data_IF_978858866785
#
_entry.id   IF_978858866785
#
_cell.length_a   1.000
_cell.length_b   1.000
_cell.length_c   1.000
_cell.angle_alpha   90.00
_cell.angle_beta   90.00
_cell.angle_gamma   90.00
#
_symmetry.space_group_name_H-M   'P 1'
#
loop_
_entity.id
_entity.type
_entity.pdbx_description
1 polymer ?
#
# COMPACT_ATOMS: atom_id res chain seq x y z
N UNK A 1 -32.42 4.85 3.67
CA UNK A 1 -30.44 4.31 2.99
C UNK A 1 -30.15 5.06 2.10
N UNK A 2 -28.85 5.75 2.37
CA UNK A 2 -28.03 6.64 1.71
C UNK A 2 -27.91 5.59 0.21
N UNK A 3 -27.54 6.23 -0.84
CA UNK A 3 -27.04 5.61 -2.22
C UNK A 3 -25.27 5.33 -1.82
N UNK A 4 -25.10 4.14 -1.77
CA UNK A 4 -23.87 3.68 -1.55
C UNK A 4 -22.64 3.34 -2.82
N UNK A 5 -21.67 4.22 -3.30
CA UNK A 5 -20.90 4.19 -4.56
C UNK A 5 -19.71 2.98 -3.99
N UNK A 6 -19.88 2.38 -5.08
CA UNK A 6 -18.28 1.70 -5.29
C UNK A 6 -17.73 1.88 -6.87
N UNK A 7 -16.30 2.44 -5.99
CA UNK A 7 -15.31 2.27 -7.09
C UNK A 7 -14.38 1.49 -7.38
N UNK A 8 -13.81 0.78 -8.15
CA UNK A 8 -12.34 -0.12 -8.66
C UNK A 8 -11.70 0.48 -9.47
N UNK A 9 -10.36 0.51 -8.82
CA UNK A 9 -8.99 0.95 -9.93
C UNK A 9 -8.07 0.54 -9.30
N UNK A 10 -6.76 0.99 -9.78
CA UNK A 10 -5.51 0.53 -9.74
C UNK A 10 -5.27 2.10 -8.92
N UNK A 11 -4.20 1.58 -7.95
CA UNK A 11 -3.94 3.30 -7.05
C UNK A 11 -3.13 3.64 -7.95
N UNK A 12 -2.70 4.87 -8.07
CA UNK A 12 -1.79 5.17 -8.91
C UNK A 12 -0.59 6.72 -8.58
N UNK A 13 -1.19 6.96 -7.66
CA UNK A 13 -0.30 7.84 -6.88
C UNK A 13 -0.97 7.97 -5.57
N UNK A 14 -0.09 7.92 -4.11
CA UNK A 14 -0.12 8.51 -2.98
C UNK A 14 0.28 9.29 -2.42
N UNK A 15 -0.31 10.47 -2.17
CA UNK A 15 0.34 11.85 -1.31
C UNK A 15 -0.60 12.16 -0.47
N UNK A 16 0.55 13.41 0.24
CA UNK A 16 0.39 14.24 1.71
C UNK A 16 0.36 13.17 2.86
N UNK A 17 0.30 13.86 3.79
CA UNK A 17 0.68 12.77 5.02
C UNK A 17 -0.39 13.41 6.43
N UNK A 18 -0.22 12.26 7.83
CA UNK A 18 -1.26 12.57 8.31
C UNK A 18 -2.76 12.24 7.96
N UNK A 19 -3.50 13.15 8.66
CA UNK A 19 -4.97 13.34 8.57
C UNK A 19 -5.32 13.47 6.70
N UNK A 20 -4.75 14.32 5.87
CA UNK A 20 -4.79 14.84 4.72
C UNK A 20 -4.37 13.94 3.97
N UNK A 21 -3.88 12.76 4.03
CA UNK A 21 -3.39 11.57 3.45
C UNK A 21 -4.18 10.79 2.13
N UNK A 22 -3.82 11.03 0.74
CA UNK A 22 -4.48 11.30 -0.38
C UNK A 22 -4.01 10.20 -1.13
N UNK A 23 -5.10 9.31 -2.06
CA UNK A 23 -4.71 8.21 -3.09
C UNK A 23 -5.59 8.06 -3.99
N UNK A 24 -4.81 8.38 -5.58
CA UNK A 24 -5.62 8.41 -6.43
C UNK A 24 -6.04 7.22 -7.02
N UNK A 25 -7.22 6.54 -7.12
CA UNK A 25 -7.66 5.47 -7.80
C UNK A 25 -7.60 5.93 -9.14
N UNK A 26 -7.40 5.01 -10.27
CA UNK A 26 -7.58 5.03 -11.95
C UNK A 26 -8.55 3.74 -12.31
N UNK A 27 -9.41 3.87 -13.11
CA UNK A 27 -9.87 2.78 -14.36
C UNK A 27 -10.12 3.49 -15.28
N UNK A 28 -10.61 2.52 -16.59
CA UNK A 28 -11.48 2.52 -17.45
C UNK A 28 -12.58 2.44 -17.82
N UNK A 29 -13.47 2.73 -17.73
CA UNK A 29 -14.92 2.40 -17.92
C UNK A 29 -15.62 2.79 -18.85
N UNK A 30 -16.00 1.83 -19.82
CA UNK A 30 -16.65 2.08 -21.08
C UNK A 30 -15.27 3.03 -22.12
N UNK A 31 -14.27 2.78 -21.86
CA UNK A 31 -13.53 3.57 -22.85
C UNK A 31 -13.32 4.84 -22.50
N UNK A 32 -13.40 5.12 -21.33
CA UNK A 32 -13.23 6.29 -20.68
C UNK A 32 -12.27 6.87 -19.15
N UNK A 33 -11.32 6.69 -19.37
CA UNK A 33 -10.27 7.02 -17.93
C UNK A 33 -10.82 7.75 -17.27
N UNK A 34 -11.03 7.14 -16.16
CA UNK A 34 -11.82 7.57 -15.05
C UNK A 34 -10.54 8.15 -13.58
N UNK A 35 -10.81 8.76 -13.11
CA UNK A 35 -9.87 9.20 -12.05
C UNK A 35 -10.73 10.04 -11.08
N UNK A 36 -10.14 8.87 -9.40
CA UNK A 36 -10.97 9.30 -8.14
C UNK A 36 -9.94 8.98 -7.40
N UNK A 37 -9.65 11.13 -6.64
CA UNK A 37 -8.88 10.65 -5.32
C UNK A 37 -9.56 10.60 -4.44
N UNK A 38 -9.39 9.78 -3.76
CA UNK A 38 -9.55 9.90 -1.96
C UNK A 38 -8.92 10.22 -0.87
N UNK A 39 -9.39 10.61 -0.13
CA UNK A 39 -8.97 10.99 1.52
C UNK A 39 -8.80 9.56 2.21
N UNK A 40 -7.66 9.55 2.69
CA UNK A 40 -7.80 7.98 3.35
C UNK A 40 -8.75 8.26 4.96
N UNK A 41 -8.64 9.46 5.19
CA UNK A 41 -9.37 9.61 6.83
C UNK A 41 -10.86 10.61 6.68
N UNK A 42 -11.54 9.86 5.96
CA UNK A 42 -12.60 10.66 5.66
C UNK A 42 -13.72 10.39 5.91
N UNK A 43 -15.24 10.66 7.06
CA UNK A 43 -15.87 9.77 7.36
C UNK A 43 -16.78 9.51 5.77
N UNK A 44 -16.93 9.67 5.05
CA UNK A 44 -17.66 9.39 3.75
C UNK A 44 -17.47 7.78 3.38
N UNK A 45 -16.28 7.57 3.46
CA UNK A 45 -15.60 6.42 2.99
C UNK A 45 -16.38 5.23 4.23
N UNK A 46 -16.81 4.53 3.50
CA UNK A 46 -17.49 3.38 4.12
C UNK A 46 -16.69 1.64 4.15
N UNK A 47 -15.87 1.56 3.89
CA UNK A 47 -15.03 0.88 3.29
C UNK A 47 -13.95 0.55 2.76
N UNK A 48 -12.73 0.44 2.91
CA UNK A 48 -11.66 0.12 1.95
C UNK A 48 -10.93 -1.44 1.44
N UNK A 49 -11.69 -1.79 0.57
CA UNK A 49 -11.22 -3.39 0.15
C UNK A 49 -10.12 -3.52 -0.94
N UNK A 50 -9.22 -4.27 -0.61
CA UNK A 50 -8.12 -4.36 -1.23
C UNK A 50 -8.23 -6.04 -2.36
N UNK A 51 -8.49 -5.91 -3.53
CA UNK A 51 -8.82 -6.47 -4.44
C UNK A 51 -7.60 -7.34 -4.54
N UNK A 52 -6.37 -6.70 -5.09
CA UNK A 52 -4.90 -7.39 -5.29
C UNK A 52 -3.60 -6.54 -4.42
N UNK A 53 -3.01 -7.20 -4.03
CA UNK A 53 -1.92 -7.02 -2.94
C UNK A 53 -0.65 -6.68 -4.23
N UNK A 54 -0.32 -5.60 -5.50
CA UNK A 54 1.27 -5.75 -5.60
C UNK A 54 1.54 -4.50 -5.77
N UNK A 55 3.54 -4.98 -5.65
CA UNK A 55 3.69 -3.20 -5.91
C UNK A 55 3.96 -3.65 -7.63
N UNK A 56 4.34 -2.09 -7.77
CA UNK A 56 5.19 -1.70 -9.42
C UNK A 56 6.23 -1.17 -9.03
N UNK A 57 7.15 -1.42 -10.22
CA UNK A 57 8.43 -1.04 -10.63
C UNK A 57 8.90 0.49 -10.11
N UNK A 58 7.48 1.14 -10.29
CA UNK A 58 7.68 2.97 -9.83
C UNK A 58 6.41 3.00 -8.92
N UNK A 59 6.90 4.10 -8.06
CA UNK A 59 6.26 4.42 -6.82
C UNK A 59 4.76 5.25 -7.34
N UNK A 60 4.93 6.21 -8.55
CA UNK A 60 3.93 6.77 -9.18
C UNK A 60 3.67 6.60 -10.67
N UNK A 61 2.57 6.07 -10.83
CA UNK A 61 1.58 4.97 -11.49
C UNK A 61 1.16 6.44 -12.35
N UNK A 62 1.36 8.33 -12.47
CA UNK A 62 0.50 8.97 -13.26
C UNK A 62 0.92 8.96 -14.64
N UNK A 63 2.03 7.66 -15.33
CA UNK A 63 2.11 7.73 -16.79
C UNK A 63 0.97 6.89 -17.24
N UNK A 64 0.27 6.64 -16.27
CA UNK A 64 -0.68 5.66 -16.86
C UNK A 64 -1.77 6.64 -17.94
N UNK A 65 -1.74 7.68 -17.43
CA UNK A 65 -2.28 8.70 -18.35
C UNK A 65 -2.53 8.54 -19.88
N UNK A 66 -1.35 8.19 -20.14
CA UNK A 66 -0.99 8.36 -21.75
C UNK A 66 -0.66 7.12 -22.16
N UNK A 67 -0.85 5.94 -21.36
CA UNK A 67 -0.63 4.74 -21.54
C UNK A 67 -1.72 3.86 -22.43
N UNK A 68 -1.33 3.14 -22.95
CA UNK A 68 -2.42 2.21 -23.75
C UNK A 68 -3.68 1.72 -22.67
N UNK A 69 -4.75 2.04 -22.74
CA UNK A 69 -6.19 1.67 -21.87
C UNK A 69 -5.90 0.12 -21.45
N UNK A 70 -5.32 -0.90 -21.84
CA UNK A 70 -4.96 -2.11 -21.09
C UNK A 70 -4.66 -2.59 -19.79
N UNK A 71 -3.90 -1.38 -19.94
CA UNK A 71 -2.50 -1.51 -18.78
C UNK A 71 -3.77 -0.53 -17.67
N UNK A 72 -4.34 0.12 -17.86
CA UNK A 72 -5.31 0.75 -16.81
C UNK A 72 -6.83 0.42 -16.86
N UNK A 73 -7.32 -1.00 -17.62
CA UNK A 73 -8.63 -1.69 -17.83
C UNK A 73 -8.90 -2.52 -16.71
N UNK A 74 -9.35 -2.63 -15.98
CA UNK A 74 -10.12 -3.10 -14.49
C UNK A 74 -11.69 -3.28 -14.61
N UNK A 75 -12.09 -4.69 -14.53
CA UNK A 75 -13.42 -5.41 -14.46
C UNK A 75 -14.27 -4.70 -12.72
N UNK A 76 -14.89 -4.24 -12.42
CA UNK A 76 -15.41 -3.50 -11.68
C UNK A 76 -16.22 -5.01 -10.70
N UNK A 77 -16.39 -6.28 -11.48
CA UNK A 77 -16.57 -7.50 -10.10
C UNK A 77 -15.05 -8.55 -10.14
N UNK A 78 -14.06 -8.24 -10.43
CA UNK A 78 -13.09 -8.72 -10.19
C UNK A 78 -12.83 -9.04 -8.36
N UNK A 79 -12.55 -10.67 -8.28
CA UNK A 79 -13.05 -10.65 -7.04
C UNK A 79 -11.22 -10.76 -6.26
N UNK A 80 -11.35 -10.80 -5.12
CA UNK A 80 -10.29 -10.41 -4.17
C UNK A 80 -9.56 -11.55 -4.15
N UNK A 81 -7.85 -11.25 -4.45
CA UNK A 81 -7.39 -12.49 -4.83
C UNK A 81 -6.05 -12.27 -3.15
N UNK A 82 -6.41 -13.17 -1.95
CA UNK A 82 -5.85 -13.21 -0.62
C UNK A 82 -4.71 -13.27 -0.78
N UNK A 83 -3.65 -12.11 -0.04
CA UNK A 83 -2.40 -12.68 0.08
C UNK A 83 -2.26 -13.38 1.76
N UNK A 84 -1.17 -13.94 1.69
CA UNK A 84 -0.75 -14.30 2.87
C UNK A 84 0.03 -13.99 3.48
N UNK A 85 -0.17 -13.44 5.26
CA UNK A 85 0.18 -12.28 6.15
C UNK A 85 2.06 -12.72 6.39
N UNK A 86 2.77 -12.07 6.27
CA UNK A 86 4.16 -12.37 6.71
C UNK A 86 5.14 -12.90 5.45
N UNK A 87 3.90 -12.92 3.93
CA UNK A 87 5.06 -13.03 3.15
C UNK A 87 5.02 -11.48 2.21
N UNK A 88 6.70 -11.60 1.52
CA UNK A 88 6.92 -10.13 0.99
C UNK A 88 5.66 -9.73 0.17
N UNK A 89 5.47 -8.63 -0.60
CA UNK A 89 4.32 -8.13 -1.37
C UNK A 89 5.40 -8.41 -2.81
N UNK A 90 4.36 -8.92 -4.01
CA UNK A 90 5.15 -9.51 -4.98
C UNK A 90 5.41 -8.24 -5.87
N UNK A 91 6.26 -8.18 -6.51
CA UNK A 91 6.44 -6.92 -7.23
C UNK A 91 6.62 -6.94 -8.46
N UNK A 92 5.58 -6.82 -9.28
CA UNK A 92 4.94 -7.08 -11.03
C UNK A 92 5.74 -5.82 -11.85
N UNK A 93 6.65 -6.85 -12.48
CA UNK A 93 7.69 -6.36 -13.77
C UNK A 93 7.32 -5.84 -15.03
N UNK A 94 5.87 -6.03 -15.28
CA UNK A 94 5.67 -5.50 -16.52
C UNK A 94 5.83 -4.39 -16.85
N UNK A 95 6.44 -3.84 -17.97
CA UNK A 95 6.64 -2.41 -18.52
C UNK A 95 5.64 -2.19 -19.54
N UNK A 96 5.36 -0.31 -19.43
CA UNK A 96 3.76 -0.21 -20.00
C UNK A 96 4.09 0.33 -21.18
N UNK A 97 3.85 0.08 -22.14
CA UNK A 97 3.84 0.97 -23.62
C UNK A 97 3.02 2.37 -23.02
N UNK A 98 3.76 3.18 -23.99
CA UNK A 98 2.85 4.72 -24.26
C UNK A 98 2.05 4.36 -25.49
N UNK A 99 1.43 5.69 -25.34
CA UNK A 99 0.75 5.96 -26.70
C UNK A 99 1.80 6.24 -27.38
N UNK A 100 0.93 6.85 -28.90
CA UNK A 100 2.31 8.07 -29.83
C UNK A 100 1.89 9.05 -29.05
N UNK A 101 2.71 10.26 -29.37
CA UNK A 101 2.64 11.69 -28.72
C UNK A 101 1.63 12.36 -29.14
N UNK A 102 1.28 13.39 -29.29
CA UNK A 102 1.65 13.67 -27.73
C UNK A 102 1.07 13.90 -26.60
N UNK A 103 1.92 13.62 -25.39
CA UNK A 103 1.51 13.31 -23.89
C UNK A 103 1.12 14.20 -23.53
N UNK A 104 0.64 14.11 -22.15
CA UNK A 104 0.31 15.60 -20.98
C UNK A 104 1.69 15.94 -20.16
N UNK A 105 2.81 14.77 -20.55
CA UNK A 105 3.94 15.23 -19.34
C UNK A 105 4.89 14.41 -20.33
N UNK A 106 6.15 15.49 -20.15
CA UNK A 106 7.48 15.14 -20.62
C UNK A 106 8.12 14.01 -20.22
N UNK A 107 7.19 12.68 -20.19
CA UNK A 107 8.03 11.27 -19.48
C UNK A 107 9.14 10.47 -18.99
N UNK A 108 9.68 11.35 -20.53
CA UNK A 108 11.39 10.90 -20.62
C UNK A 108 11.99 12.09 -20.07
N UNK A 109 11.42 13.19 -19.38
CA UNK A 109 12.76 13.51 -18.54
C UNK A 109 12.44 12.89 -16.82
N UNK A 110 11.93 11.91 -16.41
CA UNK A 110 11.41 11.43 -15.08
C UNK A 110 12.19 10.00 -15.14
N UNK A 111 12.98 9.34 -14.36
CA UNK A 111 13.51 8.22 -14.63
C UNK A 111 12.50 7.04 -13.70
N UNK A 112 11.57 7.00 -14.45
CA UNK A 112 10.75 5.87 -14.76
C UNK A 112 10.69 4.59 -14.67
N UNK A 113 11.14 3.44 -14.46
CA UNK A 113 11.27 2.37 -14.78
C UNK A 113 10.59 1.46 -14.86
N UNK A 114 9.17 1.71 -15.29
CA UNK A 114 7.94 0.56 -15.66
C UNK A 114 7.56 1.82 -16.72
N UNK A 115 8.34 2.17 -17.47
CA UNK A 115 7.83 2.71 -19.13
C UNK A 115 8.94 1.72 -19.89
N UNK A 116 7.93 1.23 -21.12
CA UNK A 116 8.94 0.64 -22.19
C UNK A 116 9.78 1.65 -22.61
N UNK A 117 10.63 1.08 -22.81
CA UNK A 117 12.09 1.83 -23.70
C UNK A 117 11.41 2.06 -25.18
N UNK A 118 10.88 3.39 -25.46
CA UNK A 118 10.60 3.59 -26.77
C UNK A 118 11.61 4.81 -27.02
N UNK A 119 12.91 4.56 -26.27
CA UNK A 119 13.43 5.76 -27.03
C UNK A 119 14.86 5.09 -27.41
N UNK A 120 15.14 3.80 -27.54
CA UNK A 120 16.56 3.07 -28.48
C UNK A 120 15.83 3.18 -29.82
N UNK A 121 14.74 3.34 -29.92
CA UNK A 121 14.05 3.54 -31.53
C UNK A 121 14.11 4.71 -32.11
N UNK A 122 14.43 5.60 -31.35
CA UNK A 122 14.37 6.87 -31.56
C UNK A 122 15.67 7.86 -32.11
N UNK A 123 15.52 8.75 -32.74
CA UNK A 123 16.76 9.19 -33.89
C UNK A 123 17.30 10.38 -33.12
N UNK A 124 18.80 10.33 -33.42
CA UNK A 124 20.27 10.87 -32.81
C UNK A 124 19.99 11.91 -32.59
N UNK A 125 18.70 12.82 -33.46
CA UNK A 125 18.50 14.27 -33.05
C UNK A 125 18.10 14.30 -31.45
N UNK A 126 16.89 13.61 -31.54
CA UNK A 126 15.77 13.54 -30.31
C UNK A 126 16.52 12.60 -28.85
N UNK A 127 17.67 12.01 -29.26
CA UNK A 127 18.48 11.82 -28.18
C UNK A 127 19.62 12.63 -27.49
N UNK A 128 19.79 14.35 -28.67
CA UNK A 128 20.75 14.61 -28.25
C UNK A 128 19.69 16.23 -27.52
N UNK A 129 18.59 16.27 -28.04
CA UNK A 129 17.93 17.31 -27.27
C UNK A 129 17.50 16.85 -26.08
N UNK A 130 16.86 15.72 -25.77
CA UNK A 130 16.95 15.03 -24.63
C UNK A 130 18.07 15.20 -23.86
N UNK A 131 19.01 15.00 -24.25
CA UNK A 131 20.33 14.67 -23.43
C UNK A 131 20.40 16.51 -22.91
N UNK A 132 20.06 17.37 -23.25
CA UNK A 132 20.63 18.91 -22.99
C UNK A 132 19.43 18.98 -21.73
N UNK A 133 18.39 18.41 -21.86
CA UNK A 133 16.81 18.84 -21.44
C UNK A 133 16.72 18.42 -20.09
N UNK A 134 17.84 16.91 -19.86
CA UNK A 134 17.63 15.92 -18.36
C UNK A 134 18.85 16.50 -17.77
N UNK A 135 18.84 17.71 -17.75
CA UNK A 135 20.38 18.60 -17.20
C UNK A 135 20.13 17.92 -15.59
N UNK A 136 21.77 17.81 -15.85
CA UNK A 136 22.73 17.10 -14.24
C UNK A 136 21.13 16.87 -12.83
N UNK A 137 20.96 15.22 -12.98
CA UNK A 137 20.11 15.24 -11.62
C UNK A 137 21.31 15.20 -10.53
N UNK A 138 21.45 16.65 -10.02
CA UNK A 138 22.81 16.17 -8.80
C UNK A 138 22.37 15.46 -7.46
N UNK A 139 20.70 15.83 -7.73
CA UNK A 139 20.00 14.82 -6.03
C UNK A 139 20.46 13.74 -6.18
N UNK A 140 21.10 13.24 -7.09
CA UNK A 140 21.63 11.57 -6.93
C UNK A 140 23.22 11.55 -5.88
N UNK A 141 23.77 13.15 -6.24
CA UNK A 141 24.94 12.50 -5.51
C UNK A 141 24.79 13.80 -3.93
N UNK A 142 23.35 14.19 -4.08
CA UNK A 142 23.38 15.04 -2.73
C UNK A 142 23.16 13.59 -1.25
N UNK A 143 24.34 13.45 -0.50
CA UNK A 143 24.24 12.59 0.47
C UNK A 143 23.30 13.28 1.72
N UNK A 144 23.62 14.82 1.94
CA UNK A 144 23.16 15.55 2.92
C UNK A 144 21.58 15.32 2.31
N UNK A 145 21.15 15.52 1.66
CA UNK A 145 19.75 15.41 1.39
C UNK A 145 19.19 14.35 1.95
N UNK A 146 20.29 13.12 1.28
CA UNK A 146 19.79 11.78 1.90
C UNK A 146 19.89 11.19 3.40
N UNK A 147 20.28 12.00 3.93
CA UNK A 147 20.54 12.32 5.32
C UNK A 147 19.65 12.97 6.19
N UNK A 148 19.47 13.47 5.90
CA UNK A 148 18.21 14.51 6.42
C UNK A 148 16.70 13.57 6.16
N UNK A 149 16.42 12.87 4.88
CA UNK A 149 15.02 12.43 5.01
C UNK A 149 15.65 11.06 5.65
N UNK A 150 16.41 10.42 5.46
CA UNK A 150 16.42 9.00 6.47
C UNK A 150 16.51 9.03 7.85
N UNK A 151 17.53 10.30 8.45
CA UNK A 151 17.80 10.29 10.09
C UNK A 151 16.20 10.77 10.79
N UNK A 152 15.74 11.58 9.98
CA UNK A 152 14.57 12.03 10.48
C UNK A 152 13.64 10.89 10.67
N UNK A 153 13.22 10.31 9.53
CA UNK A 153 12.52 8.94 9.35
C UNK A 153 12.55 7.92 10.44
N UNK A 154 13.54 7.60 10.77
CA UNK A 154 14.07 6.27 11.72
C UNK A 154 13.99 6.99 13.03
N UNK A 155 13.80 7.55 13.50
CA UNK A 155 13.77 8.13 14.57
C UNK A 155 12.26 8.17 15.04
N UNK A 156 11.61 8.91 14.15
CA UNK A 156 10.51 9.47 14.18
C UNK A 156 9.37 8.07 14.08
N UNK A 157 9.65 7.25 13.52
CA UNK A 157 9.27 6.10 12.83
C UNK A 157 9.32 5.09 14.69
N UNK A 158 10.15 5.04 15.00
CA UNK A 158 10.32 4.62 15.78
C UNK A 158 10.01 4.82 17.33
N UNK A 159 9.71 6.05 17.27
CA UNK A 159 8.99 6.61 18.37
C UNK A 159 6.85 6.14 17.97
N UNK A 160 6.62 6.12 16.71
CA UNK A 160 5.25 6.43 16.30
C UNK A 160 5.46 4.44 16.07
N UNK A 161 5.87 3.60 16.32
CA UNK A 161 6.61 2.15 16.63
C UNK A 161 5.60 1.90 18.65
N UNK A 162 6.52 2.55 19.01
CA UNK A 162 6.64 2.44 20.46
C UNK A 162 5.03 3.36 20.82
N UNK A 163 4.19 4.91 20.25
CA UNK A 163 3.04 5.05 20.39
C UNK A 163 2.36 3.89 20.43
N UNK A 164 1.94 3.57 18.98
CA UNK A 164 1.23 2.40 18.51
C UNK A 164 1.33 1.28 19.51
N UNK A 165 2.29 0.76 20.07
CA UNK A 165 2.41 -0.35 20.80
C UNK A 165 1.84 -0.27 21.97
N UNK A 166 2.12 1.09 22.88
CA UNK A 166 1.38 1.60 23.38
C UNK A 166 0.09 1.67 23.80
N UNK A 167 -0.28 2.17 22.76
CA UNK A 167 -1.99 2.20 22.57
C UNK A 167 -2.85 0.86 22.35
N UNK A 168 -1.96 -0.09 21.52
CA UNK A 168 -2.49 -1.16 21.70
C UNK A 168 -2.66 -1.93 22.79
N UNK A 169 -1.38 -1.55 23.53
CA UNK A 169 -1.51 -2.59 25.19
C UNK A 169 -2.10 -1.75 26.33
N UNK A 170 -2.74 -0.90 25.89
CA UNK A 170 -3.40 0.33 26.65
C UNK A 170 -5.23 0.09 26.43
N UNK A 171 -5.54 -0.70 25.32
CA UNK A 171 -6.88 -1.01 24.73
C UNK A 171 -6.97 -2.64 25.36
N UNK A 172 -5.70 -3.35 25.22
CA UNK A 172 -5.54 -4.54 26.02
C UNK A 172 -6.09 -5.14 27.27
N UNK A 173 -5.34 -4.03 27.89
CA UNK A 173 -5.89 -3.64 29.35
C UNK A 173 -6.84 -3.40 29.84
N UNK A 174 -7.48 -2.30 29.35
CA UNK A 174 -8.68 -2.21 29.05
C UNK A 174 -10.12 -2.85 29.09
N UNK A 175 -9.41 -4.24 28.43
CA UNK A 175 -10.57 -5.65 27.87
C UNK A 175 -11.66 -4.69 26.78
N UNK A 176 -10.94 -3.98 25.97
CA UNK A 176 -11.91 -3.64 24.35
C UNK A 176 -11.21 -4.68 23.73
N UNK A 177 -11.09 -5.88 23.90
CA UNK A 177 -10.46 -6.46 22.51
C UNK A 177 -11.36 -6.49 21.41
N UNK A 178 -10.82 -7.03 20.00
CA UNK A 178 -11.83 -6.78 18.47
C UNK A 178 -13.17 -7.50 19.24
N UNK A 179 -12.96 -8.74 19.81
CA UNK A 179 -14.21 -9.08 20.12
C UNK A 179 -15.36 -8.25 20.22
N UNK A 180 -14.64 -7.51 21.53
CA UNK A 180 -16.15 -6.64 22.33
C UNK A 180 -16.48 -5.38 21.35
N UNK A 181 -15.84 -5.00 20.19
CA UNK A 181 -15.95 -4.03 19.44
C UNK A 181 -16.32 -4.29 18.58
N UNK A 182 -16.17 -5.42 17.74
CA UNK A 182 -17.48 -6.49 16.76
C UNK A 182 -18.69 -6.71 17.03
N UNK A 183 -19.10 -7.00 18.10
CA UNK A 183 -19.79 -7.39 19.27
C UNK A 183 -20.62 -6.29 19.54
N UNK A 184 -20.74 -4.67 19.69
CA UNK A 184 -21.22 -3.80 20.15
C UNK A 184 -21.64 -3.64 18.69
N UNK A 185 -20.90 -3.67 16.88
CA UNK A 185 -20.82 -3.02 16.28
C UNK A 185 -22.20 -3.95 14.96
N UNK A 186 -21.97 -4.95 16.10
CA UNK A 186 -23.19 -6.23 14.98
C UNK A 186 -24.42 -6.28 15.94
N UNK A 187 -24.35 -5.72 17.40
CA UNK A 187 -25.57 -5.30 18.25
C UNK A 187 -26.43 -3.92 17.96
N UNK A 188 -25.68 -3.25 17.06
CA UNK A 188 -26.44 -2.15 16.31
C UNK A 188 -27.01 -2.39 15.01
N UNK A 189 -26.29 -3.74 14.68
CA UNK A 189 -27.47 -4.30 13.37
C UNK A 189 -28.52 -5.12 13.93
N UNK A 190 -28.57 -5.70 14.68
CA UNK A 190 -29.11 -7.15 15.41
C UNK A 190 -30.72 -6.22 15.75
N UNK A 191 -30.63 -5.00 15.97
CA UNK A 191 -32.52 -4.80 16.49
C UNK A 191 -33.19 -4.57 15.57
N UNK A 192 -33.14 -5.07 14.35
CA UNK A 192 -33.90 -4.75 13.32
C UNK A 192 -34.08 -6.12 12.81
N UNK A 193 -33.85 -7.27 13.21
CA UNK A 193 -34.31 -8.71 12.71
C UNK A 193 -34.05 -9.81 14.15
N UNK A 194 -35.01 -9.73 14.90
CA UNK A 194 -36.25 -10.82 16.10
C UNK A 194 -36.85 -11.53 15.39
N UNK A 195 -36.85 -12.60 14.40
CA UNK A 195 -37.87 -13.85 14.49
C UNK A 195 -37.13 -14.46 13.66
N UNK A 196 -37.58 -15.41 14.04
CA UNK A 196 -37.62 -16.94 13.71
C UNK A 196 -36.06 -17.84 12.82
N UNK A 197 -36.00 -19.07 14.38
CA UNK A 197 -35.12 -19.91 14.14
C UNK A 197 -34.12 -20.20 13.02
N UNK A 198 -33.10 -19.46 12.87
CA UNK A 198 -31.79 -21.10 12.47
C UNK A 198 -30.64 -21.03 13.12
N UNK A 199 -30.82 -20.89 14.05
CA UNK A 199 -30.17 -20.71 15.45
C UNK A 199 -29.55 -22.31 15.69
N UNK A 200 -28.56 -22.54 14.83
CA UNK A 200 -27.49 -23.69 15.72
C UNK A 200 -25.89 -22.42 16.46
N UNK A 201 -26.52 -21.35 17.13
CA UNK A 201 -25.54 -20.46 17.56
C UNK A 201 -24.15 -21.37 18.22
N UNK A 202 -24.44 -22.24 18.83
CA UNK A 202 -23.48 -22.94 19.64
C UNK A 202 -22.24 -23.77 18.53
N UNK A 203 -22.45 -23.76 17.30
CA UNK A 203 -21.52 -24.34 16.34
C UNK A 203 -20.98 -23.57 15.52
N UNK A 204 -21.31 -22.69 15.20
CA UNK A 204 -20.71 -21.35 14.69
C UNK A 204 -19.71 -20.61 16.10
N UNK A 205 -19.71 -20.42 16.82
CA UNK A 205 -19.39 -20.31 18.00
C UNK A 205 -17.85 -21.05 18.06
N UNK A 206 -18.04 -22.43 17.61
CA UNK A 206 -16.87 -23.04 17.75
C UNK A 206 -15.88 -22.82 16.54
N UNK A 207 -16.62 -22.83 15.51
CA UNK A 207 -15.57 -22.96 14.31
C UNK A 207 -15.36 -21.31 14.13
N UNK A 208 -15.92 -20.06 15.14
CA UNK A 208 -15.66 -18.80 15.23
C UNK A 208 -14.51 -19.01 16.09
N UNK A 209 -14.67 -20.03 17.19
CA UNK A 209 -13.71 -19.73 18.22
C UNK A 209 -12.51 -20.50 17.67
N UNK A 210 -12.28 -21.08 17.16
CA UNK A 210 -11.37 -21.68 16.72
C UNK A 210 -10.44 -20.71 15.92
N UNK A 211 -11.34 -20.45 14.99
CA UNK A 211 -10.58 -19.28 14.15
C UNK A 211 -10.12 -18.16 14.73
N UNK A 212 -10.71 -17.64 15.84
CA UNK A 212 -10.34 -16.51 16.98
C UNK A 212 -8.87 -16.83 17.69
N UNK A 213 -9.21 -18.57 17.90
CA UNK A 213 -8.00 -19.02 19.02
C UNK A 213 -6.78 -19.19 18.34
N UNK A 214 -7.47 -19.52 16.35
CA UNK A 214 -5.65 -19.91 15.76
C UNK A 214 -5.41 -18.04 15.48
N UNK A 215 -6.34 -17.33 15.30
CA UNK A 215 -5.59 -15.35 15.15
C UNK A 215 -4.61 -14.77 16.45
N UNK A 216 -5.46 -15.69 17.89
CA UNK A 216 -4.79 -15.09 19.05
C UNK A 216 -3.43 -16.35 18.80
N UNK A 217 -3.41 -17.22 18.75
CA UNK A 217 -1.92 -18.16 18.23
C UNK A 217 -1.32 -17.75 17.01
N UNK A 218 -1.80 -17.27 16.48
CA UNK A 218 -0.73 -16.27 15.77
C UNK A 218 -0.30 -15.04 15.69
N UNK A 219 -1.06 -14.38 17.03
CA UNK A 219 -1.24 -12.78 17.35
C UNK A 219 0.14 -13.28 18.88
N UNK A 220 -0.16 -14.48 19.34
CA UNK A 220 1.05 -14.84 19.90
C UNK A 220 2.45 -15.27 19.55
N UNK A 221 2.25 -16.02 18.74
CA UNK A 221 3.48 -16.34 18.05
C UNK A 221 4.40 -15.01 17.16
N UNK A 222 3.37 -14.13 16.37
CA UNK A 222 4.28 -12.58 16.69
C UNK A 222 4.36 -12.08 17.62
N UNK A 223 4.23 -12.38 18.53
CA UNK A 223 5.32 -11.60 20.11
C UNK A 223 5.79 -12.22 20.49
N UNK A 224 5.69 -13.41 20.26
CA UNK A 224 7.07 -14.24 20.69
C UNK A 224 8.32 -13.79 19.64
N UNK A 225 8.43 -13.52 18.11
CA UNK A 225 8.94 -13.50 17.29
C UNK A 225 9.42 -12.23 17.43
N UNK A 226 8.62 -11.01 17.69
CA UNK A 226 8.90 -9.58 17.88
C UNK A 226 9.92 -9.43 19.23
N UNK A 227 9.44 -10.28 20.13
CA UNK A 227 10.23 -10.61 21.78
C UNK A 227 11.66 -10.99 21.27
N UNK A 228 11.65 -12.25 20.63
CA UNK A 228 12.90 -12.79 20.24
C UNK A 228 13.90 -11.84 19.44
N UNK A 229 12.94 -11.15 18.22
CA UNK A 229 13.96 -10.29 18.17
C UNK A 229 14.58 -8.80 18.70
N UNK A 230 13.86 -8.66 19.74
CA UNK A 230 13.98 -7.47 20.23
C UNK A 230 15.36 -8.31 21.08
N UNK A 231 14.96 -9.30 21.90
CA UNK A 231 16.24 -9.81 22.60
C UNK A 231 17.74 -9.93 22.11
N UNK A 232 17.50 -10.52 20.56
CA UNK A 232 18.38 -10.89 19.95
C UNK A 232 19.52 -9.30 19.70
N UNK A 233 18.85 -8.21 20.00
CA UNK A 233 19.96 -7.43 19.38
C UNK A 233 19.55 -6.76 18.32
N UNK A 234 18.64 -7.44 17.42
CA UNK A 234 18.90 -6.74 16.27
C UNK A 234 17.08 -5.76 16.13
N UNK A 235 17.98 -4.64 16.12
CA UNK A 235 17.73 -3.79 15.98
C UNK A 235 17.51 -3.10 14.22
N UNK A 236 16.61 -2.47 14.01
CA UNK A 236 16.40 -1.93 12.51
C UNK A 236 18.15 -1.15 12.29
N UNK A 237 18.37 -0.38 13.21
CA UNK A 237 20.03 -0.04 13.18
C UNK A 237 20.94 -0.78 13.07
N UNK A 238 21.21 -2.08 13.61
CA UNK A 238 21.99 -3.56 13.63
C UNK A 238 21.53 -4.36 12.48
N UNK A 239 20.65 -4.05 11.45
CA UNK A 239 20.08 -4.79 10.32
C UNK A 239 20.79 -3.95 9.05
N UNK A 240 20.55 -2.73 9.40
CA UNK A 240 20.87 -1.54 8.27
C UNK A 240 22.34 -1.36 8.37
N UNK A 241 23.02 -1.13 9.42
CA UNK A 241 24.51 -1.48 9.97
C UNK A 241 25.34 -2.73 9.43
N UNK A 242 24.64 -3.92 9.07
CA UNK A 242 24.83 -4.88 8.29
C UNK A 242 24.86 -4.69 7.07
N UNK A 243 23.82 -4.54 6.64
CA UNK A 243 23.64 -4.38 5.07
C UNK A 243 24.65 -3.14 4.35
N UNK A 244 24.96 -2.48 5.38
CA UNK A 244 25.97 -1.45 4.52
C UNK A 244 27.06 -2.22 4.38
N UNK A 245 27.65 -2.65 5.38
CA UNK A 245 28.83 -3.40 5.55
C UNK A 245 29.78 -4.52 4.68
N UNK A 246 28.16 -5.08 4.21
CA UNK A 246 28.32 -6.24 3.21
C UNK A 246 28.33 -5.56 1.74
N UNK A 247 27.38 -4.44 1.44
CA UNK A 247 27.82 -3.56 0.08
C UNK A 247 28.97 -2.85 0.12
N UNK A 248 29.91 -3.15 1.41
CA UNK A 248 31.35 -2.59 1.34
C UNK A 248 32.20 -3.47 0.63
N UNK A 249 32.21 -4.55 0.82
CA UNK A 249 32.91 -5.56 0.84
C UNK A 249 32.73 -6.24 -0.89
N UNK A 250 31.80 -5.88 -1.57
CA UNK A 250 31.64 -5.97 -3.02
C UNK A 250 32.21 -5.20 -3.93
N UNK A 251 33.02 -4.53 -3.30
CA UNK A 251 33.90 -3.53 -4.45
C UNK A 251 35.44 -3.61 -4.65
#
# INVERSE_FOLDING_TARGET
MGLKNRFLGICISRKLEGLHSQFTLRNVIEGIGVEVMYEMYTPTITKIEVIKLEKRLDDDLTFLIDAYPEYSTFDMNMEPTPHIPGKPVPVNPIKVKLQPPPWTRRWELFDYKGIEDCWTEQTSYFKRKLSKSKLTDLRKYDLIADYREVATNVDEELAIEQEMLDFETKKLQAGVTKRKILRCAEQSLSQDLTDLRKYDLIADYREVATNVDEELAIEQEMLDFETKKLQAGVTKRRILRCAEQSLSQDV
#
